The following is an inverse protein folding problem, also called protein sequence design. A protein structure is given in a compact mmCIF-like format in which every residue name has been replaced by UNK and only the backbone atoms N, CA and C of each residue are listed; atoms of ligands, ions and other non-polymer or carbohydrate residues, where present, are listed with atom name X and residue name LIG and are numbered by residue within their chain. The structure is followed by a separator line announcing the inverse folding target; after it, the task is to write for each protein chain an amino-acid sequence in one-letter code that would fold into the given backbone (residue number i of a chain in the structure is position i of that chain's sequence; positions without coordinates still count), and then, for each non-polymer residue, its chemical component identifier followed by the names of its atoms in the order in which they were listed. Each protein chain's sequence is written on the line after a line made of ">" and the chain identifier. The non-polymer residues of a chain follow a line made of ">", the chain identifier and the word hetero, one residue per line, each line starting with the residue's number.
data_IF_516877327028
#
_entry.id   IF_516877327028
#
_cell.length_a   1.000
_cell.length_b   1.000
_cell.length_c   1.000
_cell.angle_alpha   90.00
_cell.angle_beta   90.00
_cell.angle_gamma   90.00
#
_symmetry.space_group_name_H-M   'P 1'
#
loop_
_entity.id
_entity.type
_entity.pdbx_description
1 polymer ?
#
# COMPACT_ATOMS: atom_id res chain seq x y z
N UNK A 1 3.90 11.40 36.37
CA UNK A 1 3.97 9.77 36.04
C UNK A 1 4.30 10.26 34.60
N UNK A 2 4.96 9.17 33.81
CA UNK A 2 5.01 9.30 32.40
C UNK A 2 4.57 7.86 31.70
N UNK A 3 4.55 8.26 30.39
CA UNK A 3 4.01 7.16 29.73
C UNK A 3 5.50 6.41 29.21
N UNK A 4 5.39 4.98 29.18
CA UNK A 4 6.54 4.18 28.94
C UNK A 4 7.42 3.73 30.05
N UNK A 5 6.81 4.37 31.59
CA UNK A 5 7.22 3.87 32.71
C UNK A 5 6.55 2.57 32.99
N UNK A 6 7.72 1.45 34.01
CA UNK A 6 6.86 0.66 34.18
C UNK A 6 6.38 1.01 35.45
N UNK A 7 5.41 -0.15 36.14
CA UNK A 7 4.57 -0.19 36.98
C UNK A 7 5.39 0.07 38.46
N UNK A 8 6.50 -0.07 38.62
CA UNK A 8 7.19 -0.53 39.71
C UNK A 8 8.07 1.16 40.14
N UNK A 9 8.33 1.64 38.56
CA UNK A 9 9.52 2.69 38.81
C UNK A 9 8.16 3.94 38.54
N UNK A 10 7.08 3.45 38.62
CA UNK A 10 5.66 4.41 38.63
C UNK A 10 5.13 4.56 40.52
N UNK A 11 5.57 3.50 40.75
CA UNK A 11 5.09 2.70 42.18
C UNK A 11 6.59 3.62 43.26
N UNK A 12 7.52 3.14 42.64
CA UNK A 12 9.03 3.95 43.38
C UNK A 12 8.84 5.59 43.56
N UNK A 13 8.28 5.97 42.32
CA UNK A 13 8.58 7.65 42.43
C UNK A 13 6.93 8.27 43.23
N UNK A 14 5.82 7.67 43.11
CA UNK A 14 5.19 8.18 43.52
C UNK A 14 4.34 6.98 44.94
N UNK A 15 4.90 7.69 46.52
CA UNK A 15 4.37 6.51 47.26
C UNK A 15 2.87 6.73 47.80
N UNK A 16 2.24 5.52 47.46
CA UNK A 16 0.81 5.35 47.87
C UNK A 16 0.18 4.67 46.50
N UNK A 17 1.23 4.80 45.66
CA UNK A 17 0.32 4.22 44.08
C UNK A 17 0.03 2.89 44.42
N UNK A 18 -1.32 2.26 43.30
CA UNK A 18 -1.62 1.05 43.87
C UNK A 18 -0.72 -0.20 43.41
N UNK A 19 -1.12 -0.89 43.81
CA UNK A 19 -0.61 -2.26 43.59
C UNK A 19 -0.78 -2.67 42.00
N UNK A 20 -0.49 -3.70 41.71
CA UNK A 20 -1.13 -4.15 40.20
C UNK A 20 -2.69 -4.73 40.53
N UNK A 21 -2.65 -5.80 41.65
CA UNK A 21 -4.14 -6.29 42.09
C UNK A 21 -5.22 -5.40 42.43
N UNK A 22 -5.46 -4.04 42.60
CA UNK A 22 -6.08 -3.02 42.74
C UNK A 22 -6.57 -2.31 41.22
N UNK A 23 -5.71 -3.23 39.97
CA UNK A 23 -6.32 -2.49 38.42
C UNK A 23 -7.24 -3.45 38.31
N UNK A 24 -8.64 -3.09 37.28
CA UNK A 24 -9.89 -3.41 36.65
C UNK A 24 -9.20 -3.80 35.31
N UNK A 25 -9.20 -4.81 34.86
CA UNK A 25 -9.21 -5.27 32.99
C UNK A 25 -10.18 -4.41 32.51
N UNK A 26 -9.69 -3.99 31.48
CA UNK A 26 -10.26 -3.61 30.68
C UNK A 26 -10.22 -3.84 29.28
N UNK A 27 -11.75 -4.50 28.76
CA UNK A 27 -11.35 -4.92 27.39
C UNK A 27 -12.07 -4.25 26.52
N UNK A 28 -12.51 -2.88 26.70
CA UNK A 28 -12.83 -2.02 25.48
C UNK A 28 -12.10 -0.87 24.95
N UNK A 29 -10.47 -1.26 25.19
CA UNK A 29 -9.68 -0.57 24.44
C UNK A 29 -9.84 1.20 23.64
N UNK A 30 -9.71 2.32 23.84
CA UNK A 30 -10.29 3.41 22.77
C UNK A 30 -8.94 2.87 21.64
N UNK A 31 -9.59 2.59 20.50
CA UNK A 31 -8.67 2.72 18.94
C UNK A 31 -7.76 3.22 19.41
N UNK A 32 -6.53 2.76 19.03
CA UNK A 32 -4.91 3.18 19.60
C UNK A 32 -4.14 3.45 20.54
N UNK A 33 -5.00 2.96 21.66
CA UNK A 33 -4.04 2.72 23.10
C UNK A 33 -3.19 1.43 23.17
N UNK A 34 -3.96 0.41 22.17
CA UNK A 34 -3.81 -0.98 22.23
C UNK A 34 -4.29 -1.37 21.05
N UNK A 35 -3.52 -2.29 20.24
CA UNK A 35 -3.71 -2.86 18.88
C UNK A 35 -5.07 -4.11 19.28
N UNK A 36 -5.68 -4.14 18.24
CA UNK A 36 -6.82 -5.26 18.62
C UNK A 36 -6.35 -6.64 19.18
N UNK A 37 -7.10 -6.74 20.15
CA UNK A 37 -7.14 -8.07 20.66
C UNK A 37 -6.35 -7.60 22.20
N UNK A 38 -5.67 -6.64 22.77
CA UNK A 38 -4.98 -6.43 23.51
C UNK A 38 -6.07 -5.72 24.97
N UNK A 39 -5.84 -6.23 25.89
CA UNK A 39 -6.14 -6.46 27.54
C UNK A 39 -5.36 -5.23 28.44
N UNK A 40 -6.29 -4.04 28.63
CA UNK A 40 -5.21 -3.05 29.33
C UNK A 40 -5.89 -3.31 30.79
N UNK A 41 -4.78 -3.13 32.31
CA UNK A 41 -5.01 -3.13 33.38
C UNK A 41 -5.17 -1.57 33.66
N UNK A 42 -6.32 -1.37 33.86
CA UNK A 42 -6.71 0.52 34.33
C UNK A 42 -6.87 0.62 36.08
N UNK A 43 -5.53 1.61 36.65
CA UNK A 43 -5.67 2.13 38.23
C UNK A 43 -5.62 3.46 38.25
N UNK A 44 -6.77 3.48 38.75
CA UNK A 44 -8.02 4.70 39.53
C UNK A 44 -6.44 5.06 40.43
N UNK A 45 -6.09 6.14 40.09
CA UNK A 45 -5.51 6.62 41.35
C UNK A 45 -5.59 8.67 41.22
N UNK A 46 -5.80 9.23 42.57
CA UNK A 46 -5.93 10.88 42.21
C UNK A 46 -6.69 11.49 41.52
N UNK A 47 -7.95 10.77 40.65
CA UNK A 47 -9.01 10.54 39.99
C UNK A 47 -8.39 10.70 38.17
N UNK A 48 -7.43 10.44 37.97
CA UNK A 48 -7.05 9.51 37.16
C UNK A 48 -6.85 8.59 36.80
N UNK A 49 -7.25 8.00 35.71
CA UNK A 49 -6.98 6.36 34.89
C UNK A 49 -5.59 6.60 34.69
N UNK A 50 -4.80 5.25 35.10
CA UNK A 50 -3.42 4.83 34.69
C UNK A 50 -3.54 3.66 33.83
N UNK A 51 -3.81 3.47 32.41
CA UNK A 51 -3.77 2.77 31.52
C UNK A 51 -2.32 1.42 31.46
N UNK A 52 -2.05 0.55 32.07
CA UNK A 52 -1.34 -0.37 31.56
C UNK A 52 -1.40 -1.43 30.93
N UNK A 53 -0.75 -1.93 29.15
CA UNK A 53 0.00 -3.42 29.21
C UNK A 53 0.05 -4.34 30.11
N UNK A 54 0.46 -5.52 29.61
CA UNK A 54 0.41 -6.65 30.23
C UNK A 54 2.03 -6.90 30.23
N UNK A 55 2.91 -6.44 30.23
CA UNK A 55 4.15 -5.74 30.52
C UNK A 55 4.17 -5.23 31.70
N UNK A 56 2.67 -4.39 31.94
CA UNK A 56 3.41 -3.18 33.06
C UNK A 56 3.66 -2.16 32.96
N UNK A 57 3.81 -1.94 31.73
CA UNK A 57 4.11 -0.85 31.14
C UNK A 57 2.94 0.08 31.05
N UNK A 58 3.21 1.97 31.56
CA UNK A 58 2.20 2.45 31.52
C UNK A 58 1.70 3.23 29.61
N UNK A 59 0.54 2.60 29.72
CA UNK A 59 0.66 2.81 27.47
C UNK A 59 0.06 4.14 27.73
N UNK A 60 -1.04 4.91 28.59
CA UNK A 60 -2.21 5.97 28.59
C UNK A 60 -2.24 6.60 29.93
N UNK A 61 -2.64 7.80 30.07
CA UNK A 61 -3.16 8.46 30.83
C UNK A 61 -4.37 8.92 31.02
N UNK A 62 -5.72 8.95 31.49
CA UNK A 62 -7.03 9.55 31.28
C UNK A 62 -7.19 10.49 32.28
N UNK A 63 -6.96 11.80 32.16
CA UNK A 63 -6.75 12.61 33.12
C UNK A 63 -8.44 12.50 33.86
N UNK A 64 -9.34 12.13 33.20
CA UNK A 64 -10.44 12.28 33.94
C UNK A 64 -11.49 13.69 33.49
N UNK A 65 -12.06 14.02 34.54
CA UNK A 65 -13.09 15.35 34.26
C UNK A 65 -12.22 16.65 34.47
N UNK A 66 -11.34 16.55 34.54
CA UNK A 66 -10.41 17.79 34.82
C UNK A 66 -9.77 17.90 33.87
N UNK A 67 -9.30 17.48 32.89
CA UNK A 67 -8.98 17.15 31.51
C UNK A 67 -7.54 18.09 31.65
N UNK A 68 -7.10 18.30 29.98
CA UNK A 68 -5.33 18.73 30.38
C UNK A 68 -4.68 19.74 30.66
N UNK A 69 -3.01 19.74 31.15
CA UNK A 69 -2.79 20.97 31.26
C UNK A 69 -3.21 21.95 30.53
N UNK A 70 -3.83 21.98 29.23
CA UNK A 70 -3.55 22.91 28.40
C UNK A 70 -5.18 23.52 28.62
N UNK A 71 -5.92 23.01 29.52
CA UNK A 71 -6.85 23.28 29.61
C UNK A 71 -8.12 22.72 28.20
N UNK A 72 -8.14 21.65 27.96
CA UNK A 72 -9.13 20.87 27.09
C UNK A 72 -9.53 19.83 27.70
N UNK A 73 -10.76 19.60 28.17
CA UNK A 73 -11.32 18.17 28.94
C UNK A 73 -12.75 18.11 28.25
N UNK A 74 -13.28 16.98 28.63
CA UNK A 74 -14.70 16.46 28.22
C UNK A 74 -15.05 17.57 28.14
N UNK A 75 -16.43 17.70 27.22
CA UNK A 75 -17.02 18.47 27.02
C UNK A 75 -16.64 19.79 25.73
N UNK A 76 -15.39 20.22 26.09
CA UNK A 76 -14.90 20.88 24.97
C UNK A 76 -15.01 20.71 23.67
N UNK A 77 -15.03 21.60 22.48
CA UNK A 77 -15.49 21.77 21.10
C UNK A 77 -14.09 21.19 20.59
N UNK A 78 -14.43 20.51 18.97
CA UNK A 78 -13.15 20.16 18.16
C UNK A 78 -12.51 21.52 17.81
N UNK A 79 -13.26 22.75 17.63
CA UNK A 79 -12.32 23.88 17.65
C UNK A 79 -11.50 24.32 18.65
N UNK A 80 -11.87 24.32 20.10
CA UNK A 80 -11.16 24.77 21.18
C UNK A 80 -9.67 23.34 21.20
N UNK A 81 -10.43 22.13 21.31
CA UNK A 81 -8.94 20.88 20.68
C UNK A 81 -8.03 21.43 19.68
N UNK A 82 -8.48 21.80 18.45
CA UNK A 82 -7.65 22.86 17.11
C UNK A 82 -6.75 23.59 17.55
N UNK A 83 -7.35 24.96 18.57
CA UNK A 83 -6.83 25.96 18.73
C UNK A 83 -5.63 25.84 19.45
N UNK A 84 -5.40 24.78 20.60
CA UNK A 84 -4.45 24.65 21.50
C UNK A 84 -3.37 23.57 20.65
N UNK A 85 -4.06 22.37 20.03
CA UNK A 85 -2.95 21.42 19.72
C UNK A 85 -3.11 21.45 17.68
N UNK A 86 -3.11 22.86 17.14
CA UNK A 86 -2.89 22.22 15.87
C UNK A 86 -3.92 21.26 15.09
N UNK A 87 -3.71 20.87 14.06
CA UNK A 87 -4.34 19.89 13.07
C UNK A 87 -3.33 18.71 13.43
N UNK A 88 -4.78 18.01 13.11
CA UNK A 88 -5.16 16.61 14.16
C UNK A 88 -4.32 16.01 12.88
N UNK A 89 -2.88 14.69 13.17
CA UNK A 89 -2.33 13.91 12.76
C UNK A 89 -3.22 12.75 12.16
N UNK A 90 -4.19 12.33 12.73
CA UNK A 90 -5.53 11.05 12.17
C UNK A 90 -6.70 11.20 12.84
N UNK A 91 -7.52 10.78 12.38
CA UNK A 91 -9.05 11.00 12.20
C UNK A 91 -9.65 9.32 12.24
N UNK A 92 -10.60 8.60 13.07
CA UNK A 92 -10.69 7.70 12.86
C UNK A 92 -12.37 7.40 13.58
N UNK A 93 -13.41 6.63 12.42
CA UNK A 93 -14.88 6.77 13.19
C UNK A 93 -14.45 4.88 13.45
N UNK A 94 -15.12 5.21 14.68
CA UNK A 94 -15.23 4.50 16.26
C UNK A 94 -16.74 3.09 15.49
N UNK A 95 -16.63 2.39 15.59
CA UNK A 95 -18.02 1.61 15.60
C UNK A 95 -19.12 1.48 16.41
N UNK A 96 -18.99 2.43 17.25
CA UNK A 96 -19.96 3.03 18.40
C UNK A 96 -20.39 4.70 17.79
N UNK A 97 -19.91 4.69 16.60
CA UNK A 97 -20.17 6.33 15.99
C UNK A 97 -19.49 7.50 16.35
N UNK A 98 -18.36 7.06 17.81
CA UNK A 98 -17.80 8.31 18.40
C UNK A 98 -16.48 8.53 17.19
N UNK A 99 -15.78 9.44 17.35
CA UNK A 99 -14.53 9.65 16.31
C UNK A 99 -13.25 9.69 17.64
N UNK A 100 -12.31 8.70 17.13
CA UNK A 100 -10.42 8.83 17.77
C UNK A 100 -10.15 9.64 16.81
N UNK A 101 -9.38 10.95 17.63
CA UNK A 101 -8.64 11.56 17.09
C UNK A 101 -7.46 12.14 17.76
N UNK A 102 -6.12 11.73 16.62
CA UNK A 102 -5.00 12.06 17.39
C UNK A 102 -4.18 13.40 17.17
N UNK A 103 -3.57 14.22 18.25
CA UNK A 103 -2.89 15.30 17.91
C UNK A 103 -1.70 15.13 18.49
N UNK A 104 -0.36 15.55 18.25
CA UNK A 104 0.90 16.02 19.08
C UNK A 104 0.68 16.20 20.08
N UNK A 105 1.54 15.38 21.00
CA UNK A 105 1.59 16.03 22.44
C UNK A 105 3.07 16.32 22.36
N UNK A 106 4.06 15.79 22.80
CA UNK A 106 5.37 15.83 22.75
C UNK A 106 6.28 14.94 21.11
N UNK A 107 6.56 15.40 20.40
CA UNK A 107 7.21 15.12 19.29
C UNK A 107 8.62 14.27 19.62
N UNK A 108 9.31 14.53 20.89
CA UNK A 108 10.28 14.14 21.61
C UNK A 108 10.08 12.73 22.28
N UNK A 109 9.36 12.67 23.22
CA UNK A 109 8.96 11.60 24.11
C UNK A 109 7.78 11.10 23.42
N UNK A 110 7.05 11.39 21.95
CA UNK A 110 6.50 10.37 20.82
C UNK A 110 5.06 10.13 21.68
N UNK A 111 4.62 11.09 22.34
CA UNK A 111 3.26 10.71 23.59
C UNK A 111 2.16 12.04 22.38
N UNK A 112 1.03 11.79 22.20
CA UNK A 112 0.23 11.93 21.77
C UNK A 112 -0.94 12.02 22.86
N UNK A 113 -2.04 13.21 22.14
CA UNK A 113 -3.29 13.68 22.66
C UNK A 113 -4.33 12.09 21.86
N UNK A 114 -4.98 11.04 22.20
CA UNK A 114 -5.91 10.67 22.09
C UNK A 114 -7.51 10.76 22.43
N UNK A 115 -8.25 12.03 21.36
CA UNK A 115 -8.97 12.68 22.01
C UNK A 115 -10.42 11.76 20.96
N UNK A 116 -11.10 11.18 22.05
CA UNK A 116 -12.73 10.33 21.69
C UNK A 116 -13.71 11.74 21.31
N UNK A 117 -14.48 11.79 20.15
CA UNK A 117 -15.48 12.85 20.26
C UNK A 117 -17.35 11.90 20.24
N UNK A 118 -17.73 12.76 20.54
CA UNK A 118 -19.30 12.15 20.76
C UNK A 118 -19.71 12.23 18.98
N UNK A 119 -19.50 12.51 17.71
CA UNK A 119 -19.77 12.59 16.66
C UNK A 119 -18.88 12.73 15.87
N UNK A 120 -18.99 13.34 14.74
CA UNK A 120 -17.78 13.83 13.63
C UNK A 120 -17.38 14.88 14.08
N UNK A 121 -16.03 15.09 14.41
CA UNK A 121 -15.41 16.27 14.10
C UNK A 121 -15.24 17.40 13.57
N UNK A 122 -15.74 16.92 12.30
CA UNK A 122 -15.88 17.79 11.01
C UNK A 122 -17.05 18.77 10.36
N UNK A 123 -18.39 18.21 11.19
CA UNK A 123 -19.45 18.28 11.15
C UNK A 123 -20.16 19.07 12.54
N UNK A 124 -20.71 20.29 12.33
CA UNK A 124 -20.65 20.97 13.26
C UNK A 124 -21.66 20.19 14.79
N UNK A 125 -21.36 20.65 15.72
CA UNK A 125 -22.55 20.12 17.27
C UNK A 125 -21.54 18.94 17.34
N UNK A 126 -20.29 19.01 17.97
CA UNK A 126 -19.67 17.83 18.91
C UNK A 126 -19.10 18.28 19.83
N UNK A 127 -18.62 16.95 20.62
CA UNK A 127 -17.62 17.49 22.02
C UNK A 127 -17.37 16.51 22.63
N UNK A 128 -16.28 16.78 22.94
CA UNK A 128 -14.86 15.59 23.64
C UNK A 128 -15.77 14.77 24.64
N UNK A 129 -15.80 13.45 24.57
CA UNK A 129 -16.28 12.59 25.80
C UNK A 129 -14.94 12.06 26.58
N UNK A 130 -13.95 12.02 25.56
CA UNK A 130 -12.54 11.53 26.83
C UNK A 130 -11.42 11.66 25.90
N UNK A 131 -10.70 11.78 26.73
CA UNK A 131 -8.90 13.01 26.27
C UNK A 131 -8.12 11.20 26.77
N UNK A 132 -7.04 10.95 26.01
CA UNK A 132 -5.74 9.88 26.85
C UNK A 132 -4.38 11.09 26.07
N UNK A 133 -3.60 10.64 27.27
CA UNK A 133 -2.13 10.94 27.17
C UNK A 133 -1.52 9.61 26.78
N UNK A 134 -0.92 9.36 25.66
CA UNK A 134 -0.63 7.98 25.01
C UNK A 134 0.13 7.84 24.36
N UNK A 135 1.32 6.98 24.33
CA UNK A 135 2.59 6.66 23.30
C UNK A 135 1.52 5.92 22.27
N UNK A 136 0.67 6.11 22.08
CA UNK A 136 -0.49 5.77 20.71
C UNK A 136 0.51 5.58 19.62
N UNK A 137 0.52 4.96 18.71
CA UNK A 137 1.19 4.89 17.40
C UNK A 137 -0.22 5.22 16.69
N UNK A 138 -0.51 6.10 15.99
CA UNK A 138 -1.16 5.85 15.10
C UNK A 138 -1.29 4.97 14.27
N UNK A 139 -2.23 4.71 13.82
CA UNK A 139 -2.06 3.68 12.93
C UNK A 139 -2.16 4.14 11.97
N UNK A 140 -0.52 3.62 11.12
CA UNK A 140 -0.59 4.60 10.09
C UNK A 140 -2.13 4.24 8.93
N UNK A 141 -2.12 5.79 8.59
CA UNK A 141 -3.34 6.12 7.96
C UNK A 141 -2.50 5.32 6.19
N UNK A 142 -2.87 4.08 6.29
CA UNK A 142 -2.69 2.89 4.96
C UNK A 142 -2.67 4.51 4.01
N UNK A 143 -1.46 5.07 3.95
CA UNK A 143 -1.55 6.03 2.43
C UNK A 143 -1.91 5.16 2.04
N UNK A 144 -2.87 5.17 0.80
CA UNK A 144 -3.22 4.25 -0.32
C UNK A 144 -2.30 4.27 -0.74
N UNK A 145 -1.69 3.33 -1.66
CA UNK A 145 -0.05 3.05 -2.21
C UNK A 145 -0.41 2.36 -3.49
N UNK A 146 -0.13 2.57 -4.35
CA UNK A 146 0.00 1.90 -6.04
C UNK A 146 0.93 0.37 -5.27
N UNK A 147 0.50 -0.70 -5.78
CA UNK A 147 1.33 -1.55 -5.26
C UNK A 147 1.59 -2.36 -6.35
N UNK A 148 3.06 -2.63 -6.63
CA UNK A 148 4.25 -2.91 -7.34
C UNK A 148 4.50 -4.20 -7.10
N UNK A 149 4.39 -4.95 -7.83
CA UNK A 149 5.24 -6.63 -7.72
C UNK A 149 5.61 -7.27 -9.05
N UNK A 150 6.16 -8.02 -8.92
CA UNK A 150 7.47 -8.31 -9.92
C UNK A 150 6.87 -10.16 -10.30
N UNK A 151 6.87 -10.45 -11.26
CA UNK A 151 7.14 -12.27 -11.63
C UNK A 151 7.85 -12.48 -12.45
N UNK A 152 8.39 -13.15 -12.29
CA UNK A 152 9.22 -14.57 -12.85
C UNK A 152 8.06 -15.92 -12.86
N UNK A 153 8.50 -16.31 -14.45
CA UNK A 153 7.68 -17.88 -13.92
C UNK A 153 8.98 -18.84 -13.64
N UNK A 154 8.00 -19.60 -12.41
CA UNK A 154 8.15 -20.75 -11.42
C UNK A 154 7.02 -21.49 -10.69
N UNK A 155 7.76 -23.04 -10.90
CA UNK A 155 6.52 -23.65 -11.02
C UNK A 155 6.01 -24.35 -9.30
N UNK A 156 6.53 -23.42 -8.04
CA UNK A 156 6.55 -23.10 -7.05
C UNK A 156 5.37 -22.60 -6.78
N UNK A 157 5.24 -21.05 -8.02
CA UNK A 157 4.04 -19.86 -8.12
C UNK A 157 3.17 -21.30 -9.03
N UNK A 158 2.95 -22.18 -9.15
CA UNK A 158 2.09 -22.52 -10.27
C UNK A 158 2.17 -22.30 -11.67
N UNK A 159 2.98 -21.79 -12.24
CA UNK A 159 3.88 -21.92 -13.80
C UNK A 159 3.57 -23.12 -14.66
N UNK A 160 3.02 -23.22 -15.35
CA UNK A 160 3.20 -23.86 -16.60
C UNK A 160 4.67 -23.77 -17.54
N UNK A 161 5.23 -24.26 -16.90
CA UNK A 161 6.74 -23.90 -18.02
C UNK A 161 6.74 -25.27 -19.04
N UNK A 162 6.63 -25.06 -20.61
CA UNK A 162 6.43 -25.88 -21.66
C UNK A 162 7.83 -25.77 -22.46
N UNK A 163 8.41 -27.41 -22.27
CA UNK A 163 9.78 -27.02 -23.05
C UNK A 163 9.31 -27.45 -23.88
N UNK A 164 10.11 -26.41 -25.41
CA UNK A 164 10.16 -26.22 -26.86
C UNK A 164 11.28 -27.02 -27.19
N UNK A 165 11.29 -27.68 -28.04
CA UNK A 165 12.57 -28.18 -29.17
C UNK A 165 13.46 -27.10 -29.76
N UNK A 166 12.58 -26.25 -30.36
CA UNK A 166 13.19 -25.35 -31.50
C UNK A 166 13.64 -24.04 -30.59
N UNK A 167 14.86 -23.25 -31.38
CA UNK A 167 15.30 -22.15 -31.11
C UNK A 167 14.45 -21.19 -30.88
N UNK A 168 13.43 -20.34 -30.64
CA UNK A 168 12.96 -18.87 -30.98
C UNK A 168 13.85 -17.62 -30.81
N UNK A 169 14.76 -17.97 -30.46
CA UNK A 169 16.18 -17.22 -30.01
C UNK A 169 17.61 -16.96 -30.78
N UNK A 170 17.27 -18.08 -31.85
CA UNK A 170 18.36 -18.66 -32.50
C UNK A 170 18.86 -17.34 -33.23
N UNK A 171 18.23 -16.36 -33.61
CA UNK A 171 18.47 -15.47 -34.43
C UNK A 171 19.13 -14.11 -33.85
N UNK A 172 18.87 -14.37 -32.64
CA UNK A 172 19.49 -13.62 -31.38
C UNK A 172 21.04 -13.44 -31.79
N UNK A 173 21.77 -14.84 -32.28
CA UNK A 173 22.83 -15.09 -32.37
C UNK A 173 23.43 -14.09 -33.80
N UNK A 174 22.81 -13.38 -34.79
CA UNK A 174 23.44 -12.97 -36.04
C UNK A 174 23.36 -11.49 -36.49
N UNK A 175 23.49 -10.83 -35.50
CA UNK A 175 23.25 -9.35 -35.13
C UNK A 175 21.57 -8.49 -35.25
N UNK A 176 21.93 -7.48 -34.17
CA UNK A 176 20.92 -6.28 -33.72
C UNK A 176 19.12 -7.10 -33.47
N UNK A 177 19.27 -8.27 -33.74
CA UNK A 177 17.70 -8.90 -33.78
C UNK A 177 17.54 -8.74 -31.82
N UNK A 178 18.80 -9.35 -31.29
CA UNK A 178 18.23 -9.34 -29.68
C UNK A 178 18.45 -8.30 -28.99
N UNK A 179 16.95 -7.37 -29.00
CA UNK A 179 16.66 -6.26 -28.21
C UNK A 179 16.24 -6.10 -27.08
N UNK A 180 16.73 -5.34 -26.12
CA UNK A 180 16.10 -5.15 -24.74
C UNK A 180 14.62 -5.51 -24.84
N UNK A 181 13.87 -6.27 -23.89
CA UNK A 181 12.17 -6.33 -23.84
C UNK A 181 11.65 -5.33 -23.27
N UNK A 182 10.88 -4.52 -24.26
CA UNK A 182 9.26 -3.27 -23.61
C UNK A 182 9.31 -3.85 -21.92
N UNK A 183 9.55 -4.87 -21.85
CA UNK A 183 9.21 -5.56 -20.12
C UNK A 183 10.32 -6.00 -19.46
N UNK A 184 11.43 -5.25 -19.77
CA UNK A 184 12.61 -5.56 -19.54
C UNK A 184 12.99 -4.77 -17.54
N UNK A 185 12.56 -5.45 -16.91
CA UNK A 185 12.66 -4.46 -15.81
C UNK A 185 14.16 -4.88 -14.75
N UNK A 186 14.67 -5.61 -15.57
CA UNK A 186 16.30 -5.79 -15.12
C UNK A 186 17.35 -6.25 -16.47
N UNK A 187 18.46 -5.93 -16.03
CA UNK A 187 19.82 -6.03 -16.83
C UNK A 187 19.42 -7.89 -17.66
N UNK A 188 19.64 -8.04 -18.95
CA UNK A 188 20.00 -9.23 -19.25
C UNK A 188 18.68 -9.73 -19.56
N UNK A 189 17.38 -9.15 -19.52
CA UNK A 189 16.17 -9.62 -19.87
C UNK A 189 15.71 -9.05 -20.90
N UNK A 190 15.64 -9.73 -22.54
CA UNK A 190 15.62 -9.73 -23.77
C UNK A 190 14.68 -10.23 -24.42
N UNK A 191 14.20 -9.82 -25.23
CA UNK A 191 12.59 -10.51 -26.53
C UNK A 191 13.70 -11.47 -27.74
N UNK A 192 13.50 -12.17 -28.06
CA UNK A 192 13.88 -13.25 -28.92
C UNK A 192 13.01 -12.25 -30.15
N UNK A 193 12.61 -11.57 -30.57
CA UNK A 193 12.64 -10.61 -32.16
C UNK A 193 10.98 -10.90 -31.93
N UNK A 194 10.25 -10.17 -32.86
CA UNK A 194 9.00 -10.22 -33.65
C UNK A 194 8.35 -11.29 -34.26
N UNK A 195 9.37 -12.29 -34.39
CA UNK A 195 8.65 -13.94 -34.87
C UNK A 195 8.55 -14.63 -33.72
N UNK A 196 9.04 -14.35 -32.37
CA UNK A 196 9.23 -15.40 -31.42
C UNK A 196 7.66 -15.45 -30.74
N UNK A 197 6.59 -16.31 -31.35
CA UNK A 197 5.46 -16.61 -31.04
C UNK A 197 5.08 -15.77 -29.67
N UNK A 198 4.95 -14.39 -29.66
CA UNK A 198 4.47 -13.66 -28.48
C UNK A 198 5.39 -13.96 -27.13
N UNK A 199 6.36 -14.66 -27.08
CA UNK A 199 7.61 -14.39 -26.11
C UNK A 199 7.35 -13.34 -25.58
N UNK A 200 7.47 -12.71 -24.07
CA UNK A 200 6.88 -11.14 -23.58
C UNK A 200 8.49 -11.03 -23.31
N UNK A 201 9.37 -11.80 -22.77
CA UNK A 201 10.63 -11.86 -21.74
C UNK A 201 10.99 -12.59 -21.50
N UNK A 202 12.50 -13.07 -22.00
CA UNK A 202 13.21 -13.80 -21.67
C UNK A 202 14.64 -13.87 -20.92
N UNK A 203 14.88 -14.25 -19.92
CA UNK A 203 16.16 -14.92 -19.69
C UNK A 203 17.17 -16.12 -20.18
N UNK A 204 18.20 -15.89 -20.37
CA UNK A 204 19.18 -16.59 -20.47
C UNK A 204 19.81 -17.17 -19.16
N UNK A 205 20.07 -18.41 -18.78
CA UNK A 205 21.11 -19.23 -17.71
C UNK A 205 21.31 -20.25 -18.55
N UNK A 206 22.92 -20.41 -19.02
CA UNK A 206 23.70 -21.70 -18.94
C UNK A 206 23.21 -22.11 -20.03
N UNK A 207 22.94 -21.65 -21.24
CA UNK A 207 22.18 -22.51 -22.42
C UNK A 207 21.39 -22.47 -22.55
N UNK A 208 19.97 -22.33 -21.25
CA UNK A 208 18.75 -22.54 -21.05
C UNK A 208 17.95 -21.12 -21.73
N UNK A 209 17.17 -20.63 -22.35
CA UNK A 209 16.04 -19.82 -22.28
C UNK A 209 14.98 -19.67 -21.77
N UNK A 210 14.51 -19.19 -20.46
CA UNK A 210 12.98 -18.87 -20.31
C UNK A 210 12.24 -17.93 -20.62
N UNK A 211 11.27 -17.78 -20.75
CA UNK A 211 10.62 -16.95 -21.46
C UNK A 211 8.88 -16.71 -21.08
N UNK A 212 8.50 -15.84 -20.31
CA UNK A 212 7.24 -15.67 -20.24
C UNK A 212 6.15 -15.35 -21.29
N UNK A 213 4.99 -16.08 -21.48
CA UNK A 213 4.42 -15.98 -22.78
C UNK A 213 3.08 -15.23 -22.03
N UNK A 214 2.05 -15.69 -20.89
CA UNK A 214 0.98 -14.79 -20.61
C UNK A 214 1.08 -15.08 -18.91
N UNK A 215 0.97 -13.79 -18.29
CA UNK A 215 1.05 -14.06 -17.12
C UNK A 215 -0.37 -14.49 -16.42
N UNK A 216 -1.75 -13.87 -17.01
CA UNK A 216 -3.20 -14.10 -16.85
C UNK A 216 -2.76 -15.85 -16.17
N UNK A 217 -2.52 -16.54 -17.62
CA UNK A 217 -2.79 -18.35 -17.75
C UNK A 217 -1.41 -19.08 -17.00
N UNK A 218 -0.36 -18.06 -16.23
CA UNK A 218 0.91 -18.20 -15.67
C UNK A 218 1.76 -19.20 -16.51
N UNK A 219 1.85 -18.90 -18.13
CA UNK A 219 1.99 -19.47 -18.81
C UNK A 219 3.61 -19.08 -19.62
N UNK A 220 4.74 -20.29 -19.34
CA UNK A 220 6.15 -20.31 -19.94
C UNK A 220 6.66 -20.88 -20.56
N UNK A 221 7.46 -20.66 -21.71
CA UNK A 221 8.36 -21.68 -22.07
C UNK A 221 9.93 -21.99 -21.62
N UNK A 222 10.55 -22.80 -21.73
CA UNK A 222 11.40 -22.94 -21.65
C UNK A 222 12.22 -24.02 -22.99
N UNK A 223 13.43 -23.57 -23.47
CA UNK A 223 14.50 -24.00 -24.78
C UNK A 223 15.84 -24.16 -24.32
N UNK A 224 16.59 -24.70 -25.18
CA UNK A 224 17.69 -24.57 -25.37
C UNK A 224 18.49 -23.44 -26.31
N UNK A 225 19.22 -22.07 -26.52
CA UNK A 225 19.68 -21.85 -27.33
C UNK A 225 21.31 -21.39 -26.60
N UNK A 226 21.66 -20.66 -27.88
CA UNK A 226 22.84 -20.51 -27.23
C UNK A 226 23.13 -18.68 -28.43
N UNK A 227 22.44 -18.53 -29.03
CA UNK A 227 22.02 -17.19 -29.29
C UNK A 227 22.71 -16.06 -28.42
N UNK A 228 21.95 -15.56 -27.06
CA UNK A 228 21.77 -14.82 -25.92
C UNK A 228 23.36 -14.54 -25.14
N UNK A 229 24.27 -15.90 -25.43
CA UNK A 229 25.28 -15.81 -24.73
C UNK A 229 26.12 -14.85 -24.67
N UNK A 230 26.57 -14.40 -23.79
CA UNK A 230 27.48 -13.61 -23.66
C UNK A 230 26.86 -12.06 -24.35
N UNK A 231 25.74 -11.83 -24.30
CA UNK A 231 25.48 -10.44 -24.74
C UNK A 231 24.83 -9.97 -23.53
N UNK A 232 24.68 -8.29 -23.39
CA UNK A 232 24.00 -7.52 -22.50
C UNK A 232 23.27 -7.27 -22.89
N UNK A 233 22.10 -7.36 -22.09
CA UNK A 233 20.54 -6.47 -22.64
C UNK A 233 20.36 -5.50 -21.62
N UNK A 234 20.22 -3.98 -21.88
CA UNK A 234 20.05 -2.98 -21.06
C UNK A 234 18.38 -3.36 -20.34
N UNK A 235 18.40 -2.79 -19.04
CA UNK A 235 16.89 -2.05 -18.70
C UNK A 235 15.88 -1.38 -19.49
N UNK A 236 14.71 -1.14 -19.68
CA UNK A 236 13.75 -0.53 -20.65
C UNK A 236 13.51 0.92 -19.47
N UNK A 237 13.54 2.16 -20.13
CA UNK A 237 13.09 3.44 -18.99
C UNK A 237 12.16 3.27 -18.58
N UNK A 238 10.84 2.61 -19.81
CA UNK A 238 9.95 2.49 -19.27
C UNK A 238 9.02 1.53 -19.23
N UNK A 239 9.42 0.28 -18.73
CA UNK A 239 9.03 -0.81 -18.91
C UNK A 239 7.29 -1.12 -18.55
N UNK A 240 6.49 -1.90 -19.84
CA UNK A 240 5.66 -2.27 -19.90
C UNK A 240 4.95 -3.07 -19.08
N UNK A 241 4.23 -2.87 -17.87
CA UNK A 241 3.18 -3.70 -17.31
C UNK A 241 2.93 -5.08 -18.02
N UNK A 242 2.98 -6.48 -17.29
CA UNK A 242 1.95 -7.41 -17.58
C UNK A 242 0.66 -7.46 -17.29
N UNK A 243 -0.40 -6.22 -15.75
CA UNK A 243 -1.05 -6.25 -15.47
C UNK A 243 -0.81 -5.14 -14.95
N UNK A 244 -2.15 -4.68 -14.55
CA UNK A 244 -2.80 -3.39 -13.91
C UNK A 244 -4.08 -3.31 -13.35
N UNK A 245 -4.72 -3.03 -11.79
CA UNK A 245 -6.03 -3.15 -11.06
C UNK A 245 -6.07 -1.73 -11.11
N UNK A 246 -7.28 -1.36 -11.29
CA UNK A 246 -7.78 0.13 -10.93
C UNK A 246 -8.64 0.30 -9.99
N UNK A 247 -8.50 1.25 -9.47
CA UNK A 247 -9.50 1.88 -8.12
C UNK A 247 -11.33 1.51 -8.82
N UNK A 248 -11.79 1.72 -9.91
CA UNK A 248 -12.57 1.66 -10.28
C UNK A 248 -13.15 -0.11 -10.34
N UNK A 249 -12.25 -1.01 -9.62
CA UNK A 249 -12.32 -2.72 -9.76
C UNK A 249 -11.87 -3.27 -11.23
N UNK A 250 -11.41 -2.38 -12.09
CA UNK A 250 -11.17 -2.69 -13.82
C UNK A 250 -9.64 -3.47 -13.40
N UNK A 251 -9.28 -4.49 -14.45
CA UNK A 251 -8.06 -5.72 -14.52
C UNK A 251 -7.57 -5.36 -15.92
N UNK A 252 -6.66 -4.68 -16.09
CA UNK A 252 -5.91 -4.62 -17.63
C UNK A 252 -5.01 -5.23 -17.58
N UNK A 253 -5.22 -6.05 -19.00
CA UNK A 253 -4.01 -7.46 -19.13
C UNK A 253 -3.23 -6.91 -20.22
N UNK A 254 -2.09 -7.31 -20.27
CA UNK A 254 -1.42 -7.05 -21.57
C UNK A 254 -1.74 -8.14 -22.68
N UNK A 255 -2.22 -7.37 -23.83
CA UNK A 255 -2.24 -7.93 -25.08
C UNK A 255 -1.05 -7.93 -26.08
N UNK A 256 -1.23 -8.86 -26.89
CA UNK A 256 0.27 -8.93 -27.99
C UNK A 256 -0.20 -8.05 -29.25
N UNK A 257 -1.62 -7.74 -29.54
CA UNK A 257 -1.73 -6.88 -30.45
C UNK A 257 -3.09 -6.13 -30.02
N UNK A 258 -3.02 -4.63 -30.20
CA UNK A 258 -3.91 -3.90 -31.09
C UNK A 258 -4.36 -3.09 -32.26
N UNK A 259 -5.67 -3.50 -32.52
CA UNK A 259 -6.14 -2.77 -34.21
C UNK A 259 -6.80 -1.69 -33.72
N UNK A 260 -7.86 -1.81 -32.32
CA UNK A 260 -8.75 -1.05 -32.19
C UNK A 260 -8.32 0.58 -32.44
N UNK A 261 -9.32 1.33 -32.61
CA UNK A 261 -9.08 2.92 -32.44
C UNK A 261 -8.99 3.52 -31.38
N UNK A 262 -8.39 4.09 -30.69
CA UNK A 262 -8.31 4.62 -29.11
C UNK A 262 -8.65 6.09 -29.38
N UNK A 263 -8.81 6.46 -28.62
CA UNK A 263 -9.02 8.51 -28.33
C UNK A 263 -7.68 9.19 -29.11
N UNK A 264 -7.95 9.77 -29.88
CA UNK A 264 -7.06 10.59 -30.24
C UNK A 264 -5.94 9.89 -30.92
N UNK A 265 -6.33 8.44 -31.09
CA UNK A 265 -5.28 7.63 -32.34
C UNK A 265 -4.15 7.36 -31.59
N UNK A 266 -4.20 7.26 -30.36
CA UNK A 266 -3.03 6.46 -29.56
C UNK A 266 -3.65 5.08 -29.37
N UNK A 267 -1.98 4.65 -28.99
CA UNK A 267 -1.67 3.49 -28.89
C UNK A 267 -2.42 2.42 -27.29
N UNK A 268 -2.52 0.86 -27.53
CA UNK A 268 -2.97 0.62 -26.43
C UNK A 268 -2.68 -0.82 -26.77
N UNK A 269 -2.31 -1.07 -25.37
CA UNK A 269 -1.65 -3.24 -25.01
C UNK A 269 -1.98 -3.30 -23.88
N UNK A 270 -2.80 -2.64 -22.94
CA UNK A 270 -3.38 -2.93 -22.14
C UNK A 270 -4.70 -3.06 -21.88
N UNK A 271 -5.58 -4.13 -22.18
CA UNK A 271 -6.54 -3.81 -22.12
C UNK A 271 -7.29 -4.36 -21.20
N UNK A 272 -8.92 -3.46 -20.49
CA UNK A 272 -9.36 -3.90 -19.19
C UNK A 272 -10.70 -4.77 -19.05
N UNK A 273 -10.82 -5.39 -18.85
CA UNK A 273 -11.95 -6.45 -18.99
C UNK A 273 -11.76 -7.49 -19.67
N UNK A 274 -12.84 -7.64 -20.42
CA UNK A 274 -13.03 -8.53 -21.43
C UNK A 274 -12.13 -8.68 -22.94
N UNK A 275 -11.93 -8.75 -23.62
CA UNK A 275 -10.82 -8.89 -24.90
C UNK A 275 -11.83 -8.89 -25.96
N UNK A 276 -13.15 -8.63 -26.14
CA UNK A 276 -14.29 -8.60 -26.53
C UNK A 276 -15.47 -7.15 -26.62
N UNK A 277 -14.81 -6.83 -25.08
CA UNK A 277 -16.11 -5.22 -25.08
C UNK A 277 -16.26 -4.61 -25.54
N UNK A 278 -17.53 -4.48 -26.57
CA UNK A 278 -17.84 -2.97 -26.84
C UNK A 278 -18.92 -1.91 -25.89
N UNK A 279 -18.21 -0.86 -25.31
CA UNK A 279 -16.92 -0.50 -26.00
C UNK A 279 -16.07 -1.09 -25.34
N UNK A 280 -14.72 -1.14 -26.23
CA UNK A 280 -13.23 -1.05 -25.91
C UNK A 280 -12.73 -0.56 -24.44
N UNK A 281 -12.17 -0.85 -24.00
CA UNK A 281 -11.56 -0.45 -22.91
C UNK A 281 -10.29 -0.86 -22.52
N UNK A 282 -9.65 0.18 -21.97
CA UNK A 282 -7.68 0.08 -21.82
C UNK A 282 -7.42 1.28 -21.55
N UNK A 283 -6.25 1.19 -20.86
CA UNK A 283 -5.08 2.36 -20.39
C UNK A 283 -4.53 2.98 -22.04
N UNK A 284 -4.19 4.09 -22.18
CA UNK A 284 -3.93 4.59 -23.32
C UNK A 284 -2.20 5.27 -23.02
N UNK A 285 -1.65 4.77 -23.85
CA UNK A 285 0.18 4.99 -23.91
C UNK A 285 -0.02 6.31 -24.20
N UNK A 286 1.17 6.87 -23.05
CA UNK A 286 1.72 8.25 -22.95
C UNK A 286 3.00 8.33 -24.17
N UNK A 287 2.85 9.55 -24.51
CA UNK A 287 4.17 9.78 -25.70
C UNK A 287 5.49 9.70 -25.40
N UNK A 288 5.30 9.75 -23.81
CA UNK A 288 6.73 9.22 -23.07
C UNK A 288 7.05 7.94 -23.20
N UNK A 289 6.01 7.02 -24.07
CA UNK A 289 6.34 4.92 -23.52
C UNK A 289 5.74 4.77 -22.31
N UNK A 290 4.96 5.63 -21.61
CA UNK A 290 4.59 4.96 -20.10
C UNK A 290 3.08 4.85 -19.87
N UNK A 291 2.36 3.95 -19.31
CA UNK A 291 0.76 4.24 -19.19
C UNK A 291 0.43 5.00 -17.77
N UNK A 292 1.66 5.13 -16.90
CA UNK A 292 1.19 5.55 -15.63
C UNK A 292 2.07 6.71 -14.74
N UNK A 293 1.30 8.04 -14.77
CA UNK A 293 1.63 8.94 -13.93
C UNK A 293 2.46 8.44 -12.58
N UNK A 294 3.46 7.94 -12.31
CA UNK A 294 4.73 7.73 -11.08
C UNK A 294 5.36 8.60 -10.35
N UNK A 295 4.80 10.32 -10.53
CA UNK A 295 5.09 11.12 -9.77
C UNK A 295 4.77 11.11 -8.05
N UNK A 296 3.68 10.93 -8.15
CA UNK A 296 2.95 10.42 -6.52
C UNK A 296 2.88 8.68 -6.13
N UNK A 297 2.78 8.95 -4.61
CA UNK A 297 2.49 7.24 -4.10
C UNK A 297 1.68 6.69 -4.67
N UNK A 298 0.34 7.47 -5.12
CA UNK A 298 -0.61 6.71 -5.88
C UNK A 298 -0.41 6.85 -7.28
N UNK A 299 -0.49 6.02 -8.32
CA UNK A 299 -0.11 6.06 -9.32
C UNK A 299 -0.94 6.30 -10.03
N UNK A 300 -1.21 6.93 -11.55
CA UNK A 300 -2.52 7.24 -11.97
C UNK A 300 -2.43 6.80 -13.66
N UNK A 301 -3.29 6.64 -14.29
CA UNK A 301 -3.64 5.87 -15.43
C UNK A 301 -4.41 6.71 -16.48
N UNK A 302 -3.99 6.78 -17.20
CA UNK A 302 -5.71 7.67 -18.58
C UNK A 302 -6.53 6.43 -18.62
N UNK A 303 -7.61 6.27 -18.30
CA UNK A 303 -8.42 4.76 -18.95
C UNK A 303 -9.35 5.57 -20.14
N UNK A 304 -9.22 4.61 -20.72
CA UNK A 304 -10.17 4.92 -22.05
C UNK A 304 -11.49 4.06 -22.32
N UNK A 305 -12.52 4.54 -23.16
CA UNK A 305 -13.48 3.72 -23.46
C UNK A 305 -14.24 4.38 -24.51
N UNK A 306 -13.72 3.15 -25.90
CA UNK A 306 -13.87 3.37 -27.35
C UNK A 306 -13.23 4.80 -27.44
N UNK A 307 -13.59 5.54 -28.38
CA UNK A 307 -13.15 6.45 -28.81
C UNK A 307 -12.78 7.78 -27.91
N UNK A 308 -13.61 8.01 -26.65
CA UNK A 308 -13.59 8.53 -26.13
C UNK A 308 -13.05 9.58 -25.35
N UNK A 309 -13.07 10.27 -25.06
CA UNK A 309 -12.18 11.30 -24.25
C UNK A 309 -11.70 10.35 -22.66
N UNK A 310 -9.95 10.28 -22.45
CA UNK A 310 -9.81 9.13 -21.44
C UNK A 310 -10.02 10.40 -19.75
N UNK A 311 -10.46 8.75 -19.13
CA UNK A 311 -10.41 9.90 -17.56
C UNK A 311 -9.41 9.30 -16.98
N UNK A 312 -8.47 10.09 -15.98
CA UNK A 312 -7.86 10.31 -15.18
C UNK A 312 -8.37 8.91 -14.35
N UNK A 313 -7.91 7.92 -13.70
CA UNK A 313 -8.13 6.76 -12.50
C UNK A 313 -6.85 6.46 -12.00
N UNK A 314 -7.18 6.23 -10.43
CA UNK A 314 -6.28 5.46 -9.49
C UNK A 314 -5.99 4.04 -10.22
N UNK A 315 -4.88 3.95 -9.60
CA UNK A 315 -4.11 2.11 -10.20
C UNK A 315 -4.09 1.89 -8.59
N UNK A 316 -4.82 0.78 -8.46
CA UNK A 316 -4.67 -0.08 -6.80
C UNK A 316 -2.99 -0.90 -7.05
N UNK A 317 -2.71 -1.09 -7.99
CA UNK A 317 -1.87 -2.51 -8.05
C UNK A 317 -1.53 -2.47 -9.35
N UNK A 318 0.07 -2.82 -9.67
CA UNK A 318 1.01 -2.79 -11.27
C UNK A 318 1.64 -4.23 -10.96
N UNK A 319 1.28 -5.34 -11.96
CA UNK A 319 2.85 -6.21 -12.22
C UNK A 319 3.47 -6.01 -13.42
N UNK A 320 4.84 -6.22 -13.19
CA UNK A 320 5.23 -6.29 -14.47
C UNK A 320 6.74 -7.71 -14.15
N UNK A 321 7.42 -7.85 -15.40
CA UNK A 321 7.77 -8.89 -15.59
C UNK A 321 9.69 -8.75 -14.43
N UNK A 322 9.79 -9.70 -13.88
CA UNK A 322 11.11 -9.61 -13.17
C UNK A 322 11.88 -11.24 -13.86
#
# INVERSE_FOLDING_TARGET
>A
MQVGQSLDRVRAVNPGFPEWSAGSRFSGSPPGLTGPGKVLTVIVWRDCSYLFDSSKTLVGIDPGGSGTIDGVKPGSSPVEARAVYGAPESTAKNADGTYSVLYQADSTAKTHYLIVYNGNPAAGATVIKIIYVCACSVPRKTVAKTQVSYVWPSTQDGWTIRQRSDDPCSAVSTGDDGVSSNFATRPDEFSCGIEADSLLVCRYDAGSVTCLVNYEMKDAVRFRSTGPAGRHFAVTAHPQPLRATLSNGQVCNWISHDQTQHYGGRNSWLWCGEFSADPVRALLLKSNGSYFDTSGTLWTAEYDVGTAAPTTVTVKSVVYAQ
#
